data_IF_859505316521
#
_entry.id   IF_859505316521
#
_cell.length_a   1.000
_cell.length_b   1.000
_cell.length_c   1.000
_cell.angle_alpha   90.00
_cell.angle_beta   90.00
_cell.angle_gamma   90.00
#
_symmetry.space_group_name_H-M   'P 1'
#
loop_
_entity.id
_entity.type
_entity.pdbx_description
1 polymer ?
#
# COMPACT_ATOMS: atom_id res chain seq x y z
N UNK A 1 37.73 4.97 14.15
CA UNK A 1 37.28 5.85 13.16
C UNK A 1 36.14 5.42 12.52
N UNK A 2 35.04 6.17 11.92
CA UNK A 2 34.14 5.84 11.05
C UNK A 2 32.71 4.87 11.15
N UNK A 3 32.14 4.70 11.74
CA UNK A 3 31.09 3.55 11.90
C UNK A 3 30.18 4.15 10.73
N UNK A 4 30.10 3.48 9.46
CA UNK A 4 29.26 3.91 8.20
C UNK A 4 28.07 3.26 8.89
N UNK A 5 27.01 3.96 8.86
CA UNK A 5 25.78 3.98 9.39
C UNK A 5 25.16 3.43 7.78
N UNK A 6 24.98 2.14 7.82
CA UNK A 6 24.57 1.60 5.96
C UNK A 6 22.77 1.94 6.57
N UNK A 7 22.47 2.83 5.20
CA UNK A 7 21.31 2.90 4.76
C UNK A 7 20.95 1.34 4.74
N UNK A 8 19.80 0.93 5.91
CA UNK A 8 19.28 -0.23 4.93
C UNK A 8 18.11 -0.41 4.68
N UNK A 9 18.50 -0.27 2.91
CA UNK A 9 16.91 0.01 2.49
C UNK A 9 16.16 -1.23 2.71
N UNK A 10 15.25 -0.99 3.81
CA UNK A 10 14.00 -1.47 3.97
C UNK A 10 13.27 -2.12 2.99
N UNK A 11 12.77 -1.69 1.75
CA UNK A 11 12.23 -1.59 0.83
C UNK A 11 13.17 -1.69 -0.64
N UNK A 12 12.74 -2.71 -1.28
CA UNK A 12 13.58 -2.19 -2.85
C UNK A 12 13.10 -1.23 -3.40
N UNK A 13 13.42 -0.49 -4.15
CA UNK A 13 12.98 0.43 -5.82
C UNK A 13 11.90 -0.09 -6.37
N UNK A 14 12.22 -1.37 -6.38
CA UNK A 14 11.26 -1.81 -7.53
C UNK A 14 9.53 -1.96 -6.49
N UNK A 15 9.35 -2.70 -5.34
CA UNK A 15 8.78 -2.78 -4.63
C UNK A 15 7.95 -1.00 -4.35
N UNK A 16 9.02 -0.32 -4.12
CA UNK A 16 8.50 0.88 -3.94
C UNK A 16 7.51 1.23 -5.26
N UNK A 17 7.68 1.66 -6.49
CA UNK A 17 7.23 1.75 -7.73
C UNK A 17 5.94 1.22 -8.08
N UNK A 18 6.05 -0.31 -7.86
CA UNK A 18 5.26 -1.41 -7.89
C UNK A 18 4.04 -0.60 -6.96
N UNK A 19 4.09 -0.10 -5.94
CA UNK A 19 3.34 0.13 -4.98
C UNK A 19 2.62 1.56 -5.50
N UNK A 20 3.90 2.34 -5.78
CA UNK A 20 3.32 3.92 -6.44
C UNK A 20 2.44 3.39 -7.48
N UNK A 21 2.56 2.87 -8.28
CA UNK A 21 1.34 2.48 -9.71
C UNK A 21 0.28 1.97 -9.38
N UNK A 22 0.61 1.32 -8.37
CA UNK A 22 -1.06 0.43 -7.52
C UNK A 22 -1.37 1.47 -7.12
N UNK A 23 -1.15 1.87 -6.75
CA UNK A 23 -2.37 3.17 -5.43
C UNK A 23 -2.50 4.44 -6.31
N UNK A 24 -1.84 5.05 -7.62
CA UNK A 24 -2.30 5.73 -8.87
C UNK A 24 -3.04 5.24 -9.31
N UNK A 25 -3.33 3.89 -10.12
CA UNK A 25 -4.13 3.54 -10.75
C UNK A 25 -5.67 3.35 -9.90
N UNK A 26 -5.37 2.39 -8.79
CA UNK A 26 -6.48 2.81 -7.86
C UNK A 26 -7.26 3.68 -7.70
N UNK A 27 -6.46 4.94 -7.57
CA UNK A 27 -6.99 6.33 -7.49
C UNK A 27 -7.58 6.77 -8.67
N UNK A 28 -7.00 6.62 -9.77
CA UNK A 28 -7.70 6.80 -11.16
C UNK A 28 -9.10 6.09 -11.04
N UNK A 29 -9.29 5.10 -11.10
CA UNK A 29 -9.94 3.91 -11.09
C UNK A 29 -11.31 4.57 -10.42
N UNK A 30 -10.97 5.13 -9.13
CA UNK A 30 -12.30 5.49 -8.17
C UNK A 30 -12.52 6.76 -8.35
N UNK A 31 -11.59 7.48 -8.95
CA UNK A 31 -11.94 9.10 -9.32
C UNK A 31 -12.74 9.12 -10.43
N UNK A 32 -12.62 8.05 -12.00
CA UNK A 32 -13.27 8.02 -12.72
C UNK A 32 -14.61 7.13 -12.65
N UNK A 33 -14.33 5.84 -11.93
CA UNK A 33 -15.74 5.32 -11.50
C UNK A 33 -16.96 5.29 -10.62
N UNK A 34 -16.43 6.26 -9.76
CA UNK A 34 -17.28 6.95 -8.48
C UNK A 34 -18.41 7.81 -9.24
N UNK A 35 -18.07 8.89 -10.11
CA UNK A 35 -19.03 9.63 -11.33
C UNK A 35 -19.73 9.05 -11.60
N UNK A 36 -19.24 8.03 -12.88
CA UNK A 36 -19.60 6.83 -13.34
C UNK A 36 -21.32 6.46 -12.86
N UNK A 37 -21.00 6.16 -11.68
CA UNK A 37 -22.04 5.24 -10.51
C UNK A 37 -22.96 5.87 -9.85
N UNK A 38 -22.59 7.18 -9.57
CA UNK A 38 -23.83 8.05 -9.35
C UNK A 38 -24.12 9.08 -10.48
N UNK A 39 -24.05 8.94 -11.53
CA UNK A 39 -24.37 9.56 -12.55
C UNK A 39 -25.85 10.65 -12.87
N UNK A 40 -26.30 10.00 -11.55
CA UNK A 40 -27.62 10.51 -11.14
C UNK A 40 -27.77 12.02 -10.77
N UNK A 41 -26.77 11.99 -9.94
CA UNK A 41 -26.22 13.03 -9.08
C UNK A 41 -25.81 14.53 -9.48
N UNK A 42 -25.90 15.84 -9.17
CA UNK A 42 -25.38 17.03 -9.72
C UNK A 42 -23.95 17.15 -9.98
N UNK A 43 -23.47 16.36 -8.40
CA UNK A 43 -21.87 16.29 -8.44
C UNK A 43 -21.19 15.70 -9.41
N UNK A 44 -21.69 14.50 -9.59
CA UNK A 44 -21.49 13.44 -10.26
C UNK A 44 -21.33 13.75 -11.88
N UNK A 45 -22.65 14.29 -12.49
CA UNK A 45 -22.24 15.39 -13.62
C UNK A 45 -21.39 16.35 -13.74
N UNK A 46 -20.89 17.25 -12.44
CA UNK A 46 -20.07 17.75 -12.88
C UNK A 46 -18.85 17.98 -12.87
N UNK A 47 -18.25 16.64 -12.28
CA UNK A 47 -17.47 15.97 -12.38
C UNK A 47 -17.04 15.21 -13.85
N UNK A 48 -17.81 14.25 -14.49
CA UNK A 48 -17.78 14.02 -15.93
C UNK A 48 -17.68 14.68 -16.86
N UNK A 49 -18.28 15.94 -16.15
CA UNK A 49 -18.05 17.26 -17.70
C UNK A 49 -16.86 17.84 -17.40
N UNK A 50 -16.37 17.86 -16.34
CA UNK A 50 -14.64 18.36 -15.98
C UNK A 50 -13.81 18.30 -16.36
N UNK A 51 -14.06 16.12 -16.27
CA UNK A 51 -12.73 15.47 -17.10
C UNK A 51 -12.87 15.23 -18.59
N UNK A 52 -13.98 16.24 -19.44
CA UNK A 52 -14.18 15.98 -20.95
C UNK A 52 -15.25 15.37 -21.36
N UNK A 53 -16.15 15.03 -20.57
CA UNK A 53 -17.14 14.17 -20.66
C UNK A 53 -17.16 12.51 -20.36
N UNK A 54 -18.21 11.87 -20.43
CA UNK A 54 -18.84 10.42 -20.42
C UNK A 54 -17.79 9.50 -21.00
N UNK A 55 -17.90 9.52 -22.09
CA UNK A 55 -16.60 8.80 -22.93
C UNK A 55 -15.35 8.92 -23.03
N UNK A 56 -14.83 10.39 -22.55
CA UNK A 56 -13.57 10.55 -22.32
C UNK A 56 -13.10 9.81 -20.69
N UNK A 57 -14.01 9.66 -19.75
CA UNK A 57 -13.89 9.16 -18.33
C UNK A 57 -13.77 7.77 -18.21
N UNK A 58 -14.94 6.88 -19.53
CA UNK A 58 -14.94 6.03 -19.25
C UNK A 58 -13.54 5.14 -19.93
N UNK A 59 -13.33 5.88 -20.98
CA UNK A 59 -12.06 5.02 -21.60
C UNK A 59 -10.60 5.20 -21.02
N UNK A 60 -10.88 6.69 -20.23
CA UNK A 60 -9.41 6.57 -18.84
C UNK A 60 -9.94 5.39 -18.22
N UNK A 61 -11.01 5.62 -17.45
CA UNK A 61 -11.32 4.06 -16.40
C UNK A 61 -10.78 2.47 -16.94
N UNK A 62 -11.20 2.24 -18.06
CA UNK A 62 -11.32 1.63 -18.59
C UNK A 62 -9.21 1.39 -19.04
N UNK A 63 -8.51 2.22 -19.39
CA UNK A 63 -7.37 2.10 -19.60
C UNK A 63 -6.89 1.60 -18.08
N UNK A 64 -7.10 2.52 -17.10
CA UNK A 64 -6.51 2.37 -15.59
C UNK A 64 -6.61 1.06 -15.10
N UNK A 65 -8.11 0.42 -15.59
CA UNK A 65 -8.20 -1.04 -14.90
C UNK A 65 -7.14 -2.08 -15.80
N UNK A 66 -6.84 -1.98 -17.20
CA UNK A 66 -6.32 -2.73 -17.78
C UNK A 66 -5.09 -2.51 -17.15
N UNK A 67 -4.57 -1.57 -16.56
CA UNK A 67 -3.08 -1.43 -15.95
C UNK A 67 -3.10 -2.09 -14.68
N UNK A 68 -4.25 -1.86 -13.59
CA UNK A 68 -4.31 -2.36 -12.69
C UNK A 68 -4.25 -3.77 -12.51
N UNK A 69 -4.54 -4.52 -13.29
CA UNK A 69 -5.08 -5.92 -13.60
C UNK A 69 -3.85 -6.42 -14.19
N UNK A 70 -2.85 -5.86 -14.78
CA UNK A 70 -1.56 -6.21 -15.68
C UNK A 70 -0.58 -5.76 -14.36
N UNK A 71 -0.54 -4.67 -13.38
CA UNK A 71 0.42 -4.40 -12.22
C UNK A 71 -0.10 -5.70 -11.09
N UNK A 72 -1.53 -5.75 -11.09
CA UNK A 72 -1.93 -6.48 -10.08
C UNK A 72 -1.38 -8.64 -10.38
N UNK A 73 -1.42 -8.55 -11.62
CA UNK A 73 -1.04 -10.10 -12.00
C UNK A 73 0.62 -10.50 -11.91
N UNK A 74 1.42 -9.34 -12.21
CA UNK A 74 2.59 -9.55 -12.18
C UNK A 74 2.95 -9.14 -10.73
N UNK A 75 2.90 -7.98 -9.92
CA UNK A 75 2.71 -8.16 -8.12
C UNK A 75 2.31 -9.61 -7.61
N UNK A 76 1.23 -10.97 -8.24
CA UNK A 76 1.14 -11.77 -7.85
C UNK A 76 1.87 -12.93 -8.32
N UNK A 77 2.69 -12.82 -9.29
CA UNK A 77 3.71 -13.59 -9.69
C UNK A 77 5.18 -13.46 -9.14
N UNK A 78 5.36 -12.20 -8.46
CA UNK A 78 6.28 -12.17 -8.20
C UNK A 78 6.10 -12.69 -6.39
N UNK A 79 5.39 -12.19 -6.45
CA UNK A 79 4.90 -12.60 -4.74
C UNK A 79 5.07 -14.39 -4.63
N UNK A 80 3.91 -14.87 -5.16
CA UNK A 80 4.62 -16.66 -5.89
C UNK A 80 6.06 -17.07 -6.04
N UNK A 81 6.80 -16.26 -6.75
CA UNK A 81 7.76 -16.85 -6.87
C UNK A 81 8.92 -16.50 -5.90
N UNK A 82 8.43 -15.94 -5.30
CA UNK A 82 9.48 -15.48 -3.53
C UNK A 82 9.19 -16.32 -2.86
N UNK A 83 7.83 -16.58 -2.93
CA UNK A 83 7.35 -17.93 -1.65
C UNK A 83 7.38 -19.09 -1.94
N UNK A 84 7.54 -19.62 -3.61
CA UNK A 84 7.25 -20.77 -3.36
C UNK A 84 9.08 -21.20 -4.23
N UNK A 85 9.75 -20.12 -4.55
CA UNK A 85 10.96 -20.89 -5.10
C UNK A 85 12.08 -20.32 -4.39
N UNK A 86 11.54 -19.08 -3.70
CA UNK A 86 13.03 -18.23 -2.51
C UNK A 86 12.67 -18.51 -1.37
N UNK A 87 11.35 -19.68 -0.87
CA UNK A 87 10.98 -19.84 0.26
C UNK A 87 10.75 -18.96 1.66
N UNK A 88 11.14 -17.93 1.06
CA UNK A 88 11.01 -16.40 2.01
C UNK A 88 9.92 -16.82 2.86
N UNK A 89 10.40 -16.60 4.45
CA UNK A 89 8.77 -17.21 5.45
C UNK A 89 8.04 -15.55 5.54
N UNK A 90 6.96 -15.85 5.30
CA UNK A 90 6.17 -14.93 5.08
C UNK A 90 5.54 -14.80 6.52
N UNK A 91 6.70 -13.90 7.32
CA UNK A 91 6.69 -12.85 8.55
C UNK A 91 6.60 -11.23 8.17
N UNK A 92 5.99 -10.92 6.75
CA UNK A 92 5.65 -9.73 6.38
C UNK A 92 4.37 -9.59 6.23
N UNK A 93 3.37 -11.28 6.21
CA UNK A 93 2.24 -10.85 6.40
C UNK A 93 1.69 -10.29 7.28
N UNK A 94 0.74 -9.10 7.45
CA UNK A 94 -0.20 -8.58 8.18
C UNK A 94 -0.19 -9.67 9.50
N UNK A 95 0.42 -9.53 10.37
CA UNK A 95 -0.23 -10.30 11.54
C UNK A 95 -1.30 -9.52 12.13
N UNK A 96 -2.44 -10.08 13.36
CA UNK A 96 -3.26 -10.02 14.05
C UNK A 96 -2.92 -8.48 14.78
N UNK A 97 -1.49 -8.70 15.06
CA UNK A 97 -0.56 -7.45 16.04
C UNK A 97 -0.58 -6.44 15.35
N UNK A 98 -0.79 -6.01 14.18
CA UNK A 98 0.03 -5.25 13.22
C UNK A 98 -1.67 -4.91 12.96
N UNK A 99 -2.45 -4.98 12.87
CA UNK A 99 -3.75 -4.78 12.78
C UNK A 99 -4.31 -3.78 14.41
N UNK A 100 -3.69 -4.36 15.55
CA UNK A 100 -4.05 -3.60 16.84
C UNK A 100 -2.66 -2.37 16.96
N UNK A 101 -1.61 -2.45 15.95
CA UNK A 101 -0.45 -1.57 16.28
C UNK A 101 -1.13 -0.30 15.49
N UNK A 102 -1.48 -0.70 14.42
CA UNK A 102 -2.35 0.33 13.71
C UNK A 102 -3.36 1.32 14.13
N UNK A 103 -4.07 0.60 14.88
CA UNK A 103 -5.56 0.82 15.50
C UNK A 103 -5.07 1.82 16.52
N UNK A 104 -4.01 1.39 17.36
CA UNK A 104 -3.16 2.41 18.43
C UNK A 104 -2.85 2.94 18.02
N UNK A 105 -1.90 3.53 16.74
CA UNK A 105 -1.41 4.07 16.03
C UNK A 105 -2.22 5.73 15.48
N UNK A 106 -3.45 5.01 15.22
CA UNK A 106 -4.43 6.00 14.92
C UNK A 106 -5.32 6.61 16.06
N UNK A 107 -5.82 5.94 16.84
CA UNK A 107 -6.05 6.52 18.53
C UNK A 107 -5.01 7.62 19.29
N UNK A 108 -3.97 7.25 18.62
CA UNK A 108 -2.67 7.72 19.60
C UNK A 108 -2.94 9.08 18.72
N UNK A 109 -2.84 8.96 17.58
CA UNK A 109 -2.86 10.40 16.59
C UNK A 109 -4.08 11.51 16.75
N UNK A 110 -4.77 10.55 16.93
CA UNK A 110 -6.41 11.27 17.82
C UNK A 110 -6.27 12.07 18.93
N UNK A 111 -5.51 11.66 19.64
CA UNK A 111 -5.21 12.29 21.15
C UNK A 111 -6.34 11.42 21.91
N UNK A 112 -6.72 10.61 22.07
CA UNK A 112 -7.65 9.51 22.55
C UNK A 112 -7.02 8.55 23.46
N UNK A 113 -5.78 8.41 23.57
CA UNK A 113 -5.02 7.38 24.23
C UNK A 113 -3.77 8.04 24.52
N UNK A 114 -3.18 8.52 25.65
CA UNK A 114 -2.21 8.69 26.45
C UNK A 114 -0.94 8.08 25.80
N UNK A 115 -1.29 6.64 26.52
CA UNK A 115 0.40 5.97 26.08
C UNK A 115 1.00 5.81 25.02
N UNK A 116 2.24 5.89 24.99
CA UNK A 116 3.01 5.36 23.68
C UNK A 116 3.04 4.12 23.38
N UNK A 117 2.96 3.79 22.03
CA UNK A 117 2.82 2.45 21.82
C UNK A 117 3.75 1.60 22.24
N UNK A 118 3.27 0.41 22.97
CA UNK A 118 4.53 -0.28 23.48
C UNK A 118 4.04 -1.30 21.68
N UNK A 119 5.55 -0.59 21.85
CA UNK A 119 6.92 -1.74 20.38
C UNK A 119 6.25 -3.19 20.52
N UNK A 120 5.88 -3.39 20.00
CA UNK A 120 6.21 -5.17 20.30
C UNK A 120 7.44 -5.87 19.81
N UNK A 121 8.29 -6.55 20.37
CA UNK A 121 9.26 -7.62 20.03
C UNK A 121 10.20 -7.48 18.81
N UNK A 122 9.69 -6.40 18.23
CA UNK A 122 10.71 -5.97 16.70
C UNK A 122 11.07 -4.38 17.21
N UNK A 123 11.68 -4.02 18.58
CA UNK A 123 12.82 -3.62 18.89
C UNK A 123 14.40 -3.98 17.83
N UNK A 124 14.81 -3.06 17.03
CA UNK A 124 16.43 -3.41 15.93
C UNK A 124 17.27 -3.44 17.47
N UNK A 125 17.17 -3.87 18.08
CA UNK A 125 18.21 -4.32 19.46
C UNK A 125 18.16 -5.59 19.81
N UNK A 126 18.26 -6.34 19.76
CA UNK A 126 18.71 -8.07 20.43
C UNK A 126 19.59 -8.69 19.22
N UNK A 127 20.92 -8.57 19.83
CA UNK A 127 22.05 -9.49 19.84
C UNK A 127 21.84 -10.05 20.95
N UNK A 128 21.63 -11.31 20.37
CA UNK A 128 21.70 -12.61 20.79
C UNK A 128 23.05 -12.71 21.35
N UNK A 129 23.27 -12.62 22.46
CA UNK A 129 24.97 -13.11 23.45
C UNK A 129 23.99 -14.54 23.80
N UNK A 130 24.10 -15.27 22.61
CA UNK A 130 23.97 -16.89 23.12
C UNK A 130 25.58 -16.92 23.96
N UNK A 131 25.59 -17.76 25.12
CA UNK A 131 26.70 -18.05 26.22
C UNK A 131 28.03 -17.90 25.30
N UNK A 132 28.81 -16.77 26.05
CA UNK A 132 30.04 -17.46 27.23
C UNK A 132 30.33 -16.34 28.08
#
# INVERSE_FOLDING_TARGET
>A
MSNSTGKYWRFDVFQRVEHALLITSFTVLVITGLPQKFSSQPWAEFMIMAMGGIEVVRIIHRAAAVLLIAETMYHFGVLTYKVFVKRVSLTMLPSMQDAKDGIQALTYNLGVTKGAPRMGRYNFGKRSNIGR
#
